data_IF_033113800607
#
_entry.id   IF_033113800607
#
_cell.length_a   1.000
_cell.length_b   1.000
_cell.length_c   1.000
_cell.angle_alpha   90.00
_cell.angle_beta   90.00
_cell.angle_gamma   90.00
#
_symmetry.space_group_name_H-M   'P 1'
#
loop_
_entity.id
_entity.type
_entity.pdbx_description
1 polymer ?
#
# COMPACT_ATOMS: atom_id res chain seq x y z
N UNK A 1 16.66 -11.82 -14.26
CA UNK A 1 14.98 -10.83 -14.25
C UNK A 1 14.79 -10.17 -12.70
N UNK A 2 14.62 -8.80 -12.60
CA UNK A 2 14.10 -8.21 -11.93
C UNK A 2 12.54 -8.44 -11.43
N UNK A 3 12.58 -8.56 -10.26
CA UNK A 3 10.97 -8.66 -9.77
C UNK A 3 10.03 -6.76 -10.17
N UNK A 4 9.01 -7.26 -10.70
CA UNK A 4 8.52 -6.09 -10.97
C UNK A 4 7.74 -5.16 -9.70
N UNK A 5 7.89 -4.12 -9.31
CA UNK A 5 7.13 -3.60 -8.26
C UNK A 5 6.57 -2.29 -8.34
N UNK A 6 4.85 -2.14 -8.12
CA UNK A 6 4.12 -1.15 -7.85
C UNK A 6 4.01 -0.59 -6.10
N UNK A 7 4.91 0.60 -6.07
CA UNK A 7 4.88 1.48 -5.42
C UNK A 7 3.37 2.14 -4.90
N UNK A 8 2.14 1.53 -3.99
CA UNK A 8 1.27 2.49 -3.63
C UNK A 8 1.25 3.51 -2.38
N UNK A 9 0.66 4.29 -1.92
CA UNK A 9 0.61 5.55 -1.24
C UNK A 9 2.15 6.07 -1.24
N UNK A 10 2.91 6.22 -1.90
CA UNK A 10 4.35 6.09 -2.78
C UNK A 10 4.97 7.18 -1.48
N UNK A 11 4.28 8.26 -1.12
CA UNK A 11 4.94 9.54 -0.58
C UNK A 11 6.14 10.14 -1.44
N UNK A 12 7.40 9.79 -1.21
CA UNK A 12 8.74 10.56 -1.64
C UNK A 12 9.31 9.22 -1.91
N UNK A 13 8.62 8.03 -1.72
CA UNK A 13 9.32 7.64 -3.10
C UNK A 13 10.21 6.19 -1.81
N UNK A 14 9.82 5.70 -0.58
CA UNK A 14 10.86 5.37 0.06
C UNK A 14 10.61 3.72 0.12
N UNK A 15 10.04 2.89 -0.24
CA UNK A 15 9.63 1.34 -0.22
C UNK A 15 10.69 1.56 -2.49
N UNK A 16 10.44 2.40 -2.56
CA UNK A 16 10.83 1.78 -4.22
C UNK A 16 11.90 2.32 -4.15
N UNK A 17 12.71 3.07 -3.32
CA UNK A 17 14.55 3.33 -2.86
C UNK A 17 15.02 2.51 -2.41
N UNK A 18 14.17 2.03 -1.36
CA UNK A 18 15.03 0.64 -0.55
C UNK A 18 15.02 -0.45 -0.80
N UNK A 19 13.70 -1.12 -2.21
CA UNK A 19 13.98 -2.15 -2.95
C UNK A 19 15.03 -1.95 -4.06
N UNK A 20 15.73 -0.52 -4.67
CA UNK A 20 16.11 -0.31 -5.39
C UNK A 20 17.47 -0.46 -4.89
N UNK A 21 17.79 -0.34 -3.81
CA UNK A 21 19.01 -0.77 -2.79
C UNK A 21 19.29 -2.16 -2.41
N UNK A 22 18.45 -2.66 -2.31
CA UNK A 22 18.64 -4.53 -1.89
C UNK A 22 18.52 -4.93 -3.28
N UNK A 23 18.04 -4.77 -4.21
CA UNK A 23 18.69 -5.63 -5.54
C UNK A 23 17.54 -6.55 -6.32
N UNK A 24 17.95 -6.48 -7.32
CA UNK A 24 16.90 -7.63 -8.36
C UNK A 24 15.13 -6.88 -8.35
N UNK A 25 14.83 -5.75 -7.90
CA UNK A 25 13.58 -4.81 -7.95
C UNK A 25 13.89 -3.76 -8.80
N UNK A 26 12.48 -3.31 -9.70
CA UNK A 26 12.45 -2.79 -10.31
C UNK A 26 10.96 -1.92 -10.46
N UNK A 27 11.06 -0.64 -9.84
CA UNK A 27 9.45 0.01 -9.83
C UNK A 27 9.04 0.14 -11.33
N UNK A 28 7.79 -0.28 -11.17
CA UNK A 28 7.08 -0.10 -12.57
C UNK A 28 6.20 1.24 -12.87
N UNK A 29 5.77 1.35 -11.40
CA UNK A 29 4.70 2.57 -11.46
C UNK A 29 4.18 2.94 -10.10
N UNK A 30 4.31 4.52 -9.71
CA UNK A 30 4.00 4.33 -8.49
C UNK A 30 2.55 4.94 -8.13
N UNK A 31 1.42 5.03 -7.09
CA UNK A 31 -0.12 5.62 -6.94
C UNK A 31 0.22 6.52 -5.74
N UNK A 32 -0.16 7.83 -6.08
CA UNK A 32 0.32 8.64 -4.89
C UNK A 32 -0.80 10.23 -5.34
N UNK A 33 -1.23 10.40 -4.75
CA UNK A 33 -1.94 11.56 -4.76
C UNK A 33 -1.62 13.50 -4.43
N UNK A 34 -0.82 13.30 -3.67
CA UNK A 34 -0.14 14.15 -3.04
C UNK A 34 0.93 14.81 -3.95
N UNK A 35 0.12 16.26 -4.85
CA UNK A 35 0.76 16.95 -6.15
C UNK A 35 3.04 17.08 -5.94
N UNK A 36 2.74 16.99 -4.61
CA UNK A 36 4.45 17.47 -3.98
C UNK A 36 5.35 16.41 -3.93
N UNK A 37 4.66 15.18 -3.18
CA UNK A 37 4.73 13.83 -3.40
C UNK A 37 5.52 13.62 -5.02
N UNK A 38 4.10 13.59 -5.72
CA UNK A 38 4.58 13.22 -7.11
C UNK A 38 5.95 13.98 -7.60
N UNK A 39 6.03 15.60 -7.37
CA UNK A 39 7.29 16.32 -7.55
C UNK A 39 8.52 15.30 -7.84
N UNK A 40 8.69 14.96 -6.40
CA UNK A 40 9.89 14.21 -6.13
C UNK A 40 9.92 13.18 -6.66
N UNK A 41 8.91 12.30 -6.87
CA UNK A 41 9.07 10.88 -7.39
C UNK A 41 9.54 10.65 -9.07
N UNK A 42 8.72 12.11 -9.43
CA UNK A 42 9.26 12.22 -10.61
C UNK A 42 10.50 13.15 -10.77
N UNK A 43 10.96 13.60 -10.19
CA UNK A 43 12.31 14.43 -9.91
C UNK A 43 13.73 12.93 -10.11
N UNK A 44 13.16 11.47 -9.09
CA UNK A 44 13.68 10.57 -9.05
C UNK A 44 13.73 9.41 -9.54
N UNK A 45 12.56 9.14 -10.42
CA UNK A 45 12.40 8.14 -11.63
C UNK A 45 11.49 9.08 -12.47
N UNK A 46 12.31 9.68 -13.87
CA UNK A 46 11.61 10.31 -14.53
C UNK A 46 10.94 9.61 -15.62
N UNK A 47 11.18 8.23 -15.55
CA UNK A 47 10.45 7.58 -16.68
C UNK A 47 9.29 6.47 -15.85
N UNK A 48 9.03 6.65 -14.82
CA UNK A 48 7.98 5.65 -14.38
C UNK A 48 6.67 6.15 -13.88
N UNK A 49 5.65 5.70 -14.32
CA UNK A 49 4.45 6.59 -14.54
C UNK A 49 3.98 6.31 -12.93
N UNK A 50 3.29 7.70 -12.62
CA UNK A 50 2.84 8.15 -11.31
C UNK A 50 1.52 8.26 -11.54
N UNK A 51 0.54 7.55 -10.53
CA UNK A 51 -1.38 7.38 -11.03
C UNK A 51 -1.52 8.25 -9.17
N UNK A 52 -2.87 8.97 -9.61
CA UNK A 52 -3.21 9.81 -8.35
C UNK A 52 -3.89 9.40 -7.64
N UNK A 53 -5.40 9.25 -7.52
CA UNK A 53 -5.99 8.13 -6.86
C UNK A 53 -6.01 6.74 -6.62
N UNK A 54 -5.92 5.95 -5.78
CA UNK A 54 -5.87 4.68 -5.76
C UNK A 54 -7.44 4.23 -6.01
N UNK A 55 -8.40 4.66 -5.63
CA UNK A 55 -9.69 4.52 -6.08
C UNK A 55 -9.84 4.22 -7.60
N UNK A 56 -9.63 5.27 -8.13
CA UNK A 56 -9.63 4.86 -9.55
C UNK A 56 -8.53 4.60 -10.81
N UNK A 57 -7.63 3.77 -9.52
CA UNK A 57 -6.19 2.81 -10.56
C UNK A 57 -6.98 1.13 -10.39
N UNK A 58 -7.66 1.40 -11.56
CA UNK A 58 -7.58 -0.16 -12.38
C UNK A 58 -6.55 -1.02 -12.07
N UNK A 59 -6.27 -2.23 -11.17
CA UNK A 59 -5.53 -3.51 -11.10
C UNK A 59 -5.08 -4.07 -11.88
N UNK A 60 -6.40 -4.64 -13.32
CA UNK A 60 -6.31 -5.21 -13.93
C UNK A 60 -5.19 -5.08 -15.21
N UNK A 61 -4.54 -3.98 -15.21
CA UNK A 61 -3.76 -3.47 -16.31
C UNK A 61 -2.38 -3.78 -16.14
N UNK A 62 -2.14 -4.71 -14.47
CA UNK A 62 -0.94 -4.60 -13.72
C UNK A 62 -0.97 -6.44 -13.62
N UNK A 63 -2.45 -7.32 -14.40
CA UNK A 63 -2.11 -8.64 -13.93
C UNK A 63 -0.99 -9.41 -14.46
N UNK A 64 -0.55 -10.02 -13.82
CA UNK A 64 0.86 -10.98 -14.07
C UNK A 64 1.68 -10.04 -14.79
N UNK A 65 1.97 -8.67 -14.35
CA UNK A 65 2.97 -8.01 -14.76
C UNK A 65 3.63 -7.53 -13.35
N UNK A 66 2.81 -7.04 -12.61
CA UNK A 66 3.83 -6.95 -11.23
C UNK A 66 3.74 -8.26 -10.30
N UNK A 67 5.11 -8.10 -9.69
CA UNK A 67 5.29 -9.46 -8.50
C UNK A 67 5.25 -8.97 -6.93
N UNK A 68 5.30 -7.60 -6.85
CA UNK A 68 5.45 -7.28 -5.63
C UNK A 68 4.91 -5.46 -5.62
N UNK A 69 3.32 -5.77 -4.36
CA UNK A 69 3.19 -3.99 -4.18
C UNK A 69 3.69 -3.97 -2.77
N UNK A 70 4.23 -2.68 -2.76
CA UNK A 70 3.90 -2.28 -1.09
C UNK A 70 3.32 -0.83 -1.11
N UNK A 71 3.18 -0.43 0.01
CA UNK A 71 2.43 0.74 0.46
C UNK A 71 2.44 1.02 2.20
N UNK A 72 2.30 1.91 2.86
CA UNK A 72 1.65 2.73 3.63
C UNK A 72 0.59 3.12 3.65
N UNK A 73 -0.38 2.86 3.78
CA UNK A 73 -1.87 3.13 4.24
C UNK A 73 -2.33 4.25 5.14
N UNK A 74 -2.87 5.50 4.82
CA UNK A 74 -2.87 6.48 5.74
C UNK A 74 -3.98 5.61 7.50
N UNK A 75 -2.84 6.32 7.75
CA UNK A 75 -3.35 5.38 9.27
C UNK A 75 -4.00 6.99 10.31
N UNK A 76 -5.10 7.89 9.74
CA UNK A 76 -5.27 8.83 10.05
C UNK A 76 -6.11 8.48 11.29
N UNK A 77 -7.21 7.04 10.65
CA UNK A 77 -8.37 6.66 11.77
C UNK A 77 -7.70 6.08 12.70
N UNK A 78 -6.88 5.74 12.89
CA UNK A 78 -6.18 5.05 13.55
C UNK A 78 -5.60 5.39 14.56
N UNK A 79 -4.92 6.32 14.24
CA UNK A 79 -4.20 7.31 15.10
C UNK A 79 -5.21 8.25 16.42
N UNK A 80 -4.09 8.11 17.56
CA UNK A 80 -4.55 8.51 18.99
C UNK A 80 -5.35 9.80 19.12
N UNK A 81 -4.98 10.82 17.90
CA UNK A 81 -5.01 12.37 17.58
C UNK A 81 -6.56 12.52 16.42
N UNK A 82 -6.99 11.29 16.32
CA UNK A 82 -8.19 11.39 14.72
C UNK A 82 -9.22 10.70 15.52
N UNK A 83 -10.60 11.26 14.74
CA UNK A 83 -11.65 10.66 15.93
C UNK A 83 -12.44 9.24 16.03
N UNK A 84 -11.29 8.41 15.98
CA UNK A 84 -11.48 6.68 16.44
C UNK A 84 -12.33 5.91 15.17
N UNK A 85 -12.49 6.42 14.34
CA UNK A 85 -13.57 5.89 12.76
C UNK A 85 -13.08 4.75 12.67
N UNK A 86 -11.60 3.88 13.07
CA UNK A 86 -11.22 2.52 12.80
C UNK A 86 -11.07 2.28 11.47
N UNK A 87 -10.71 1.37 10.92
CA UNK A 87 -10.29 0.82 9.93
C UNK A 87 -11.32 0.96 8.49
N UNK A 88 -12.43 1.31 8.85
CA UNK A 88 -13.35 1.96 7.99
C UNK A 88 -13.93 2.82 7.85
N UNK A 89 -12.82 3.69 8.33
CA UNK A 89 -13.23 5.29 8.01
C UNK A 89 -12.79 5.83 6.54
N UNK A 90 -12.93 6.89 6.20
CA UNK A 90 -12.80 7.44 4.89
C UNK A 90 -11.18 7.40 4.36
N UNK A 91 -10.06 7.35 5.89
CA UNK A 91 -8.95 7.62 5.54
C UNK A 91 -8.22 5.96 5.44
N UNK A 92 -8.33 5.27 6.10
CA UNK A 92 -7.66 4.52 6.91
C UNK A 92 -8.57 2.89 5.83
N UNK A 93 -9.73 3.61 5.13
CA UNK A 93 -10.25 2.78 4.70
C UNK A 93 -9.75 2.76 3.35
N UNK A 94 -8.86 3.27 2.85
CA UNK A 94 -7.88 2.92 1.52
C UNK A 94 -7.29 1.61 1.87
N UNK A 95 -7.22 1.07 3.06
CA UNK A 95 -6.44 -0.56 2.80
C UNK A 95 -7.28 -1.33 2.15
N UNK A 96 -8.93 -1.19 1.75
CA UNK A 96 -9.62 -1.84 1.20
C UNK A 96 -9.47 -1.85 -0.40
N UNK A 97 -9.00 -0.47 -0.94
CA UNK A 97 -8.42 -0.13 -1.95
C UNK A 97 -7.44 -1.12 -2.58
N UNK A 98 -6.28 -0.98 -1.37
CA UNK A 98 -5.00 -1.34 -1.64
C UNK A 98 -5.48 -3.22 -1.65
N UNK A 99 -6.36 -3.91 -0.99
CA UNK A 99 -6.51 -5.19 -0.63
C UNK A 99 -7.21 -5.36 -2.12
N UNK A 100 -8.57 -4.66 -2.99
CA UNK A 100 -8.46 -4.49 -4.29
C UNK A 100 -7.85 -5.06 -5.13
N UNK A 101 -6.83 -3.97 -5.72
CA UNK A 101 -5.76 -3.68 -6.31
C UNK A 101 -4.90 -5.07 -6.23
N UNK A 102 -4.69 -6.19 -4.57
CA UNK A 102 -4.52 -6.91 -4.50
C UNK A 102 -5.14 -8.41 -5.21
N UNK A 103 -6.33 -7.99 -4.96
CA UNK A 103 -6.96 -8.98 -5.62
C UNK A 103 -7.03 -9.01 -7.32
N UNK A 104 -6.82 -7.87 -7.89
CA UNK A 104 -6.68 -8.06 -9.26
C UNK A 104 -5.30 -8.01 -10.05
N UNK A 105 -4.56 -7.63 -9.16
CA UNK A 105 -3.30 -7.97 -9.81
C UNK A 105 -2.30 -8.91 -9.71
N UNK A 106 -2.73 -9.80 -8.38
CA UNK A 106 -2.30 -11.17 -7.99
C UNK A 106 -0.60 -11.29 -7.72
N UNK A 107 -0.25 -10.16 -7.08
CA UNK A 107 1.47 -10.27 -7.14
C UNK A 107 1.90 -11.66 -6.36
N UNK A 108 2.90 -11.92 -6.31
CA UNK A 108 3.80 -12.63 -5.10
C UNK A 108 4.46 -12.09 -3.78
N UNK A 109 4.32 -11.29 -4.36
CA UNK A 109 4.64 -9.93 -2.71
C UNK A 109 3.80 -9.47 -2.34
N UNK A 110 3.47 -8.82 -1.01
CA UNK A 110 2.88 -7.92 -0.49
C UNK A 110 3.68 -7.27 0.83
N UNK A 111 4.31 -5.93 1.16
CA UNK A 111 4.55 -5.28 2.47
C UNK A 111 3.44 -3.95 2.14
N UNK A 112 3.08 -4.27 3.48
CA UNK A 112 2.41 -3.66 4.33
C UNK A 112 3.18 -2.60 5.86
N UNK A 113 3.17 -1.26 5.25
CA UNK A 113 3.76 -0.83 6.66
C UNK A 113 2.34 0.05 7.69
N UNK A 114 2.24 0.60 8.80
CA UNK A 114 1.58 1.05 9.39
C UNK A 114 2.39 1.77 10.47
N UNK A 115 1.58 2.29 11.30
CA UNK A 115 2.15 3.39 12.81
C UNK A 115 1.66 1.44 13.65
N UNK A 116 2.19 1.47 15.09
CA UNK A 116 2.52 0.50 15.72
C UNK A 116 0.64 0.58 16.35
N UNK A 117 0.12 1.67 16.41
CA UNK A 117 -1.28 1.69 17.38
C UNK A 117 -2.35 0.65 16.28
N UNK A 118 -1.71 0.25 15.12
CA UNK A 118 -2.52 -1.08 14.35
C UNK A 118 -2.63 -2.15 14.98
N UNK A 119 -1.65 -2.77 15.91
CA UNK A 119 -1.69 -3.83 16.75
C UNK A 119 -2.56 -3.89 17.91
N UNK A 120 -3.10 -2.36 18.59
CA UNK A 120 -3.89 -2.15 19.66
C UNK A 120 -5.42 -2.37 19.47
N UNK A 121 -5.42 -1.98 17.92
CA UNK A 121 -7.36 -2.24 17.83
C UNK A 121 -8.28 -1.18 18.47
N UNK A 122 -9.32 -1.12 18.12
CA UNK A 122 -10.66 -0.49 19.03
C UNK A 122 -10.50 -0.79 20.33
N UNK A 123 -10.65 -0.12 21.35
CA UNK A 123 -11.02 -0.39 22.71
C UNK A 123 -12.17 -1.81 22.89
N UNK A 124 -13.20 -1.84 22.59
CA UNK A 124 -14.18 -2.81 22.31
C UNK A 124 -13.47 -3.73 21.66
N UNK A 125 -12.49 -4.41 20.88
CA UNK A 125 -11.64 -5.46 20.69
C UNK A 125 -10.23 -5.07 20.16
N UNK A 126 -9.46 -5.44 21.23
CA UNK A 126 -8.35 -5.06 21.21
C UNK A 126 -7.79 -6.01 19.89
N UNK A 127 -6.83 -5.53 18.67
CA UNK A 127 -6.08 -6.61 18.43
C UNK A 127 -6.76 -6.22 16.46
N UNK A 128 -8.28 -5.89 17.25
CA UNK A 128 -9.07 -6.50 16.20
C UNK A 128 -8.64 -5.08 15.00
N UNK A 129 -7.80 -4.07 14.65
CA UNK A 129 -7.57 -3.84 13.29
C UNK A 129 -6.49 -4.51 12.48
N UNK A 130 -5.29 -5.30 13.45
CA UNK A 130 -4.23 -6.61 12.90
C UNK A 130 -4.87 -7.32 12.58
N UNK A 131 -5.93 -7.72 13.13
CA UNK A 131 -6.44 -8.79 12.70
C UNK A 131 -7.34 -8.80 11.20
N UNK A 132 -7.84 -7.76 11.35
CA UNK A 132 -8.95 -7.53 9.72
C UNK A 132 -7.82 -7.21 9.18
N UNK A 133 -6.35 -7.02 8.82
CA UNK A 133 -5.23 -6.68 7.87
C UNK A 133 -4.93 -8.27 7.25
N UNK A 134 -4.80 -8.99 8.70
CA UNK A 134 -4.49 -10.37 8.50
C UNK A 134 -5.42 -11.13 7.78
N UNK A 135 -7.08 -10.69 8.30
CA UNK A 135 -7.85 -11.37 7.61
C UNK A 135 -8.26 -11.64 6.34
N UNK A 136 -8.06 -10.06 5.64
CA UNK A 136 -8.27 -10.13 4.04
C UNK A 136 -7.67 -10.13 3.70
N UNK A 137 -5.89 -10.35 3.92
CA UNK A 137 -5.00 -10.87 3.24
C UNK A 137 -4.91 -12.40 3.47
N UNK A 138 -5.67 -13.18 4.20
CA UNK A 138 -5.63 -14.47 4.23
C UNK A 138 -6.53 -15.21 3.09
N UNK A 139 -7.98 -14.34 3.19
CA UNK A 139 -9.30 -14.03 2.00
C UNK A 139 -8.82 -14.22 0.16
N UNK A 140 -7.87 -13.27 0.21
CA UNK A 140 -6.83 -13.01 -0.61
C UNK A 140 -6.13 -14.54 -0.89
N UNK A 141 -5.45 -15.07 -0.31
CA UNK A 141 -4.67 -16.66 -0.65
C UNK A 141 -3.61 -16.01 -0.21
N UNK A 142 -3.28 -15.07 0.65
CA UNK A 142 -1.40 -14.69 1.14
C UNK A 142 -1.47 -15.50 2.98
N UNK A 143 -0.19 -15.41 2.82
CA UNK A 143 0.12 -15.95 4.23
C UNK A 143 0.59 -14.80 4.64
N UNK A 144 0.76 -13.88 6.14
CA UNK A 144 1.27 -13.15 6.64
C UNK A 144 1.88 -13.46 7.33
N UNK A 145 3.20 -12.39 7.84
CA UNK A 145 4.30 -12.51 8.86
C UNK A 145 4.36 -11.29 9.54
#
# INVERSE_FOLDING_TARGET
>A
MNLKHLDLFSGIGGFALGLQWAGGFETVGFCEIDPFCQKVLAKHWPHVPIYDDIKELDGDQFAGAVDIITGGFPCQDLSIAGRKAGIDGDRSGLWSEMVRLARQIRPRYIIVENVTNLLAGPSEKRGGWFGRVLGDLAEIGFNAE
#
